data_IF_549378391043
#
_entry.id   IF_549378391043
#
_cell.length_a   1.000
_cell.length_b   1.000
_cell.length_c   1.000
_cell.angle_alpha   90.00
_cell.angle_beta   90.00
_cell.angle_gamma   90.00
#
_symmetry.space_group_name_H-M   'P 1'
#
loop_
_entity.id
_entity.type
_entity.pdbx_description
1 polymer ?
#
# COMPACT_ATOMS: atom_id res chain seq x y z
N UNK A 1 36.14 -12.29 -1.85
CA UNK A 1 35.49 -14.04 -1.93
C UNK A 1 34.99 -14.31 -3.51
N UNK A 2 35.43 -15.52 -4.21
CA UNK A 2 35.16 -15.25 -5.62
C UNK A 2 33.76 -15.42 -5.83
N UNK A 3 33.45 -14.94 -7.16
CA UNK A 3 32.03 -14.93 -7.66
C UNK A 3 32.39 -16.79 -8.27
N UNK A 4 31.16 -17.16 -8.23
CA UNK A 4 31.13 -18.61 -8.70
C UNK A 4 30.36 -18.69 -9.90
N UNK A 5 30.37 -18.74 -11.12
CA UNK A 5 29.71 -18.34 -12.36
C UNK A 5 29.09 -20.26 -12.46
N UNK A 6 28.24 -20.27 -12.75
CA UNK A 6 27.25 -21.14 -12.94
C UNK A 6 26.52 -21.29 -14.62
N UNK A 7 27.29 -22.33 -15.42
CA UNK A 7 26.82 -22.30 -16.67
C UNK A 7 25.79 -22.98 -17.22
N UNK A 8 25.35 -21.88 -18.14
CA UNK A 8 24.01 -22.07 -19.00
C UNK A 8 24.19 -23.20 -20.21
N UNK A 9 22.82 -24.00 -19.75
CA UNK A 9 22.51 -25.46 -20.42
C UNK A 9 21.42 -25.04 -21.19
N UNK A 10 22.06 -24.98 -22.93
CA UNK A 10 20.65 -24.97 -23.97
C UNK A 10 20.30 -26.15 -24.15
N UNK A 11 19.07 -26.91 -24.15
CA UNK A 11 18.77 -28.08 -25.03
C UNK A 11 18.20 -27.66 -26.35
N UNK A 12 19.03 -28.78 -27.22
CA UNK A 12 19.25 -28.63 -28.53
C UNK A 12 17.33 -28.79 -28.81
N UNK A 13 17.60 -28.21 -30.50
CA UNK A 13 16.22 -28.61 -31.15
C UNK A 13 16.68 -29.84 -32.11
N UNK A 14 15.37 -30.52 -31.84
CA UNK A 14 15.64 -32.15 -32.45
C UNK A 14 14.25 -31.40 -33.89
N UNK A 15 14.60 -32.13 -35.24
CA UNK A 15 13.41 -32.01 -36.14
C UNK A 15 13.10 -33.62 -35.86
N UNK A 16 11.33 -33.52 -35.74
CA UNK A 16 10.25 -34.67 -35.41
C UNK A 16 9.53 -34.51 -36.99
N UNK A 17 9.57 -35.01 -37.48
CA UNK A 17 8.81 -35.95 -38.86
C UNK A 17 7.20 -35.73 -38.99
N UNK A 18 6.99 -35.31 -40.03
CA UNK A 18 5.48 -35.34 -40.89
C UNK A 18 4.84 -36.83 -40.12
N UNK A 19 4.57 -37.03 -39.52
CA UNK A 19 3.19 -37.96 -39.44
C UNK A 19 1.59 -38.26 -39.86
N UNK A 20 1.63 -38.26 -40.85
CA UNK A 20 0.39 -37.90 -41.33
C UNK A 20 -0.76 -39.23 -40.31
N UNK A 21 -1.29 -38.37 -39.54
CA UNK A 21 -2.35 -39.69 -38.75
C UNK A 21 -3.76 -39.53 -39.80
N UNK A 22 -3.83 -40.06 -40.63
CA UNK A 22 -5.46 -40.69 -41.27
C UNK A 22 -6.28 -40.91 -40.61
N UNK A 23 -7.32 -39.76 -40.55
CA UNK A 23 -8.41 -40.10 -39.36
C UNK A 23 -9.49 -41.36 -39.45
N UNK A 24 -9.35 -41.54 -38.72
CA UNK A 24 -10.74 -42.70 -38.25
C UNK A 24 -12.25 -42.32 -38.74
N UNK A 25 -12.54 -43.11 -40.34
CA UNK A 25 -13.98 -42.74 -40.27
C UNK A 25 -15.08 -43.08 -39.35
N UNK A 26 -15.65 -41.94 -38.45
CA UNK A 26 -16.23 -41.95 -37.33
C UNK A 26 -17.71 -43.02 -37.81
N UNK A 27 -18.30 -43.68 -37.34
CA UNK A 27 -19.74 -44.85 -37.90
C UNK A 27 -20.49 -43.55 -37.77
N UNK A 28 -21.16 -43.15 -38.86
CA UNK A 28 -22.49 -42.39 -38.48
C UNK A 28 -23.55 -42.18 -37.83
N UNK A 29 -23.84 -43.32 -36.87
CA UNK A 29 -25.13 -43.49 -36.08
C UNK A 29 -25.12 -43.26 -34.78
N UNK A 30 -24.80 -41.99 -34.35
CA UNK A 30 -24.75 -41.12 -32.81
C UNK A 30 -25.97 -40.75 -32.93
N UNK A 31 -26.73 -41.42 -31.69
CA UNK A 31 -27.85 -41.36 -30.92
C UNK A 31 -28.13 -39.80 -30.99
N UNK A 32 -29.44 -39.43 -31.97
CA UNK A 32 -29.41 -37.46 -31.78
C UNK A 32 -30.28 -37.20 -30.47
N UNK A 33 -30.17 -37.83 -29.56
CA UNK A 33 -31.17 -37.44 -28.33
C UNK A 33 -30.49 -36.35 -27.38
N UNK A 34 -28.74 -37.01 -27.41
CA UNK A 34 -28.00 -36.14 -26.11
C UNK A 34 -27.87 -34.80 -26.54
N UNK A 35 -27.99 -33.96 -27.43
CA UNK A 35 -27.68 -32.69 -27.75
C UNK A 35 -28.64 -32.16 -26.84
N UNK A 36 -29.77 -31.90 -26.74
CA UNK A 36 -30.92 -31.01 -26.02
C UNK A 36 -30.44 -30.88 -24.20
N UNK A 37 -29.94 -31.50 -24.15
CA UNK A 37 -29.45 -31.54 -22.68
C UNK A 37 -28.22 -30.63 -22.45
N UNK A 38 -27.26 -30.57 -22.89
CA UNK A 38 -26.24 -29.60 -23.27
C UNK A 38 -26.01 -27.71 -23.44
N UNK A 39 -27.13 -27.94 -24.32
CA UNK A 39 -27.81 -26.35 -24.39
C UNK A 39 -28.22 -25.60 -23.39
N UNK A 40 -29.58 -26.58 -22.43
CA UNK A 40 -29.95 -25.84 -21.48
C UNK A 40 -28.89 -25.37 -20.04
N UNK A 41 -27.80 -26.32 -19.99
CA UNK A 41 -26.82 -26.51 -18.83
C UNK A 41 -25.56 -24.98 -19.49
N UNK A 42 -25.75 -25.57 -21.08
CA UNK A 42 -24.41 -23.80 -21.26
C UNK A 42 -25.20 -22.70 -20.83
N UNK A 43 -26.72 -22.53 -21.47
CA UNK A 43 -27.23 -21.45 -21.04
C UNK A 43 -27.31 -20.60 -19.67
N UNK A 44 -27.82 -21.81 -18.85
CA UNK A 44 -27.35 -21.68 -17.55
C UNK A 44 -26.20 -21.07 -17.19
N UNK A 45 -24.95 -21.54 -17.44
CA UNK A 45 -23.94 -21.16 -17.08
C UNK A 45 -23.68 -19.56 -17.62
N UNK A 46 -23.69 -19.16 -19.00
CA UNK A 46 -24.19 -17.77 -19.63
C UNK A 46 -24.72 -17.01 -18.86
N UNK A 47 -25.96 -17.44 -18.01
CA UNK A 47 -26.78 -16.87 -17.08
C UNK A 47 -26.19 -16.35 -15.89
N UNK A 48 -25.57 -17.18 -15.31
CA UNK A 48 -24.81 -17.22 -14.17
C UNK A 48 -23.35 -16.50 -14.22
N UNK A 49 -22.57 -16.15 -15.00
CA UNK A 49 -21.33 -15.35 -15.28
C UNK A 49 -21.68 -14.00 -16.16
N UNK A 50 -23.03 -13.54 -16.56
CA UNK A 50 -23.58 -12.52 -16.79
C UNK A 50 -24.19 -11.72 -15.20
N UNK A 51 -25.02 -12.52 -14.62
CA UNK A 51 -25.42 -12.29 -13.08
C UNK A 51 -24.32 -11.98 -12.38
N UNK A 52 -23.19 -12.34 -12.22
CA UNK A 52 -21.84 -12.57 -11.64
C UNK A 52 -21.49 -10.86 -12.09
N UNK A 53 -20.76 -10.80 -13.33
CA UNK A 53 -20.25 -9.91 -14.05
C UNK A 53 -21.33 -8.35 -13.26
N UNK A 54 -22.40 -8.55 -13.53
CA UNK A 54 -23.43 -6.92 -13.48
C UNK A 54 -23.22 -7.48 -11.93
N UNK A 55 -23.43 -8.36 -11.14
CA UNK A 55 -23.50 -7.90 -9.24
C UNK A 55 -21.96 -6.98 -9.22
N UNK A 56 -21.33 -7.68 -10.20
CA UNK A 56 -19.72 -7.14 -9.61
C UNK A 56 -19.35 -6.05 -9.68
N UNK A 57 -19.76 -5.65 -10.72
CA UNK A 57 -19.81 -4.22 -11.83
C UNK A 57 -20.49 -3.06 -10.52
N UNK A 58 -21.82 -3.34 -10.24
CA UNK A 58 -22.58 -2.73 -9.46
C UNK A 58 -22.20 -2.61 -7.78
N UNK A 59 -21.37 -3.75 -7.17
CA UNK A 59 -20.82 -3.92 -6.56
C UNK A 59 -19.95 -2.68 -6.10
N UNK A 60 -19.05 -2.72 -7.44
CA UNK A 60 -17.76 -1.92 -7.22
C UNK A 60 -18.21 -0.37 -7.60
N UNK A 61 -19.12 0.21 -8.18
CA UNK A 61 -19.65 1.34 -8.08
C UNK A 61 -20.11 1.73 -6.84
N UNK A 62 -21.11 0.86 -6.09
CA UNK A 62 -21.88 1.13 -5.01
C UNK A 62 -20.58 1.14 -3.95
N UNK A 63 -19.66 0.55 -3.53
CA UNK A 63 -18.58 0.45 -3.17
C UNK A 63 -17.50 1.72 -3.15
N UNK A 64 -17.18 2.21 -4.41
CA UNK A 64 -16.75 3.67 -4.68
C UNK A 64 -17.64 4.61 -4.09
N UNK A 65 -18.75 4.82 -4.17
CA UNK A 65 -19.38 5.77 -3.70
C UNK A 65 -19.23 6.14 -2.28
N UNK A 66 -20.49 4.40 -1.96
CA UNK A 66 -19.52 4.72 -0.27
C UNK A 66 -18.50 5.15 0.45
N UNK A 67 -17.38 4.72 0.04
CA UNK A 67 -16.12 4.68 0.22
C UNK A 67 -15.80 6.58 0.19
N UNK A 68 -16.26 6.78 -1.10
CA UNK A 68 -16.03 8.66 -1.33
C UNK A 68 -17.25 9.28 -0.37
N UNK A 69 -18.21 9.02 -0.22
CA UNK A 69 -19.15 9.46 0.74
C UNK A 69 -18.79 9.77 2.45
N UNK A 70 -18.29 8.25 3.18
CA UNK A 70 -17.82 8.00 3.77
C UNK A 70 -16.67 8.95 4.54
N UNK A 71 -15.49 8.79 3.68
CA UNK A 71 -14.54 9.71 3.12
C UNK A 71 -14.56 11.14 3.52
N UNK A 72 -15.66 11.45 2.97
CA UNK A 72 -15.83 12.45 2.76
C UNK A 72 -16.25 13.04 4.27
N UNK A 73 -16.98 12.55 4.95
CA UNK A 73 -17.65 12.76 5.98
C UNK A 73 -16.71 12.84 7.16
N UNK A 74 -16.41 11.55 7.17
CA UNK A 74 -15.05 11.20 8.31
C UNK A 74 -13.72 12.27 7.98
N UNK A 75 -13.65 13.05 7.27
CA UNK A 75 -12.43 14.05 6.62
C UNK A 75 -13.01 15.24 7.22
N UNK A 76 -14.30 15.47 7.25
CA UNK A 76 -14.90 17.09 7.20
C UNK A 76 -15.03 16.63 8.94
N UNK A 77 -15.44 15.46 9.66
CA UNK A 77 -15.75 15.80 11.26
C UNK A 77 -13.93 16.02 12.05
N UNK A 78 -13.24 14.89 11.30
CA UNK A 78 -11.54 14.90 11.50
C UNK A 78 -11.30 16.53 11.55
N UNK A 79 -11.27 17.33 10.56
CA UNK A 79 -10.98 18.60 9.93
C UNK A 79 -11.67 19.69 11.05
N UNK A 80 -13.10 19.49 11.15
CA UNK A 80 -13.70 20.28 12.14
C UNK A 80 -13.21 19.91 13.99
N UNK A 81 -13.27 19.08 13.94
CA UNK A 81 -12.14 18.68 15.42
C UNK A 81 -11.12 19.08 15.52
N UNK A 82 -10.02 18.76 14.38
CA UNK A 82 -8.73 19.41 14.51
C UNK A 82 -8.38 20.92 14.34
N UNK A 83 -9.81 21.54 13.78
CA UNK A 83 -9.86 23.27 13.96
C UNK A 83 -10.34 23.28 15.01
N UNK A 84 -10.87 23.21 16.07
CA UNK A 84 -11.40 23.17 17.35
C UNK A 84 -10.30 23.19 18.43
N UNK A 85 -9.67 21.77 18.25
CA UNK A 85 -8.30 21.84 19.11
C UNK A 85 -7.53 22.45 18.85
N UNK A 86 -6.52 22.82 17.46
CA UNK A 86 -5.59 23.20 16.94
C UNK A 86 -6.12 24.30 15.82
N UNK A 87 -6.19 25.68 15.93
CA UNK A 87 -6.71 26.09 15.17
C UNK A 87 -5.73 26.85 14.23
N UNK A 88 -4.32 27.17 15.04
CA UNK A 88 -3.20 27.68 14.38
C UNK A 88 -2.69 26.40 13.60
N UNK A 89 -2.53 25.12 13.73
CA UNK A 89 -2.01 24.26 12.83
C UNK A 89 -2.40 24.59 11.42
N UNK A 90 -3.97 23.91 11.69
CA UNK A 90 -4.93 24.11 10.32
C UNK A 90 -4.29 25.08 9.62
N UNK A 91 -4.64 26.94 9.92
CA UNK A 91 -4.73 28.21 9.09
C UNK A 91 -3.82 28.13 8.30
N UNK A 92 -2.02 27.40 8.93
CA UNK A 92 -1.04 27.44 8.05
C UNK A 92 -1.34 26.24 6.88
N UNK A 93 -1.80 25.06 7.28
CA UNK A 93 -1.65 24.06 6.49
C UNK A 93 -3.19 23.61 5.23
N UNK A 94 -4.42 24.55 6.12
CA UNK A 94 -5.65 24.03 5.84
C UNK A 94 -5.80 24.68 3.60
N UNK A 95 -4.72 25.20 3.50
CA UNK A 95 -4.55 25.64 1.97
C UNK A 95 -4.40 24.53 1.31
N UNK A 96 -3.66 23.16 1.90
CA UNK A 96 -3.03 22.18 1.39
C UNK A 96 -3.78 20.57 1.37
N UNK A 97 -4.96 21.08 2.16
CA UNK A 97 -5.88 19.52 1.92
C UNK A 97 -7.16 19.93 1.27
N UNK A 98 -6.67 19.72 -0.32
CA UNK A 98 -7.71 19.84 -1.28
C UNK A 98 -8.65 18.88 -0.78
N UNK A 99 -9.33 18.96 -0.59
CA UNK A 99 -10.91 18.40 -0.49
C UNK A 99 -10.68 17.03 -1.42
N UNK A 100 -10.72 15.67 -0.83
CA UNK A 100 -11.34 14.79 -1.80
C UNK A 100 -11.81 14.92 -3.10
N UNK A 101 -11.45 15.99 -4.15
CA UNK A 101 -12.46 15.86 -5.47
C UNK A 101 -12.20 14.31 -5.92
N UNK A 102 -13.32 14.53 -7.07
CA UNK A 102 -13.25 13.42 -8.50
C UNK A 102 -11.72 14.08 -8.99
N UNK A 103 -10.24 13.30 -8.52
CA UNK A 103 -9.18 13.62 -8.58
C UNK A 103 -8.80 12.34 -9.99
N UNK A 104 -8.80 13.02 -10.97
CA UNK A 104 -8.00 12.25 -11.93
C UNK A 104 -7.95 10.50 -11.75
N UNK A 105 -6.90 10.06 -10.96
CA UNK A 105 -6.68 8.66 -10.08
C UNK A 105 -8.10 8.07 -9.79
N UNK A 106 -9.19 9.16 -8.97
CA UNK A 106 -10.16 7.96 -8.50
C UNK A 106 -11.08 7.74 -9.71
N UNK A 107 -11.41 8.45 -10.58
CA UNK A 107 -11.74 8.10 -12.17
C UNK A 107 -11.30 7.06 -12.84
N UNK A 108 -10.32 7.06 -13.26
CA UNK A 108 -9.47 6.03 -13.24
C UNK A 108 -9.43 4.67 -13.02
N UNK A 109 -9.37 4.30 -11.75
CA UNK A 109 -9.05 3.67 -10.90
C UNK A 109 -10.78 2.61 -11.11
N UNK A 110 -11.46 3.45 -10.88
CA UNK A 110 -13.40 3.19 -11.06
C UNK A 110 -13.32 2.03 -12.63
N UNK A 111 -12.95 2.75 -13.32
CA UNK A 111 -13.09 2.49 -15.10
C UNK A 111 -12.17 1.51 -14.76
N UNK A 112 -10.95 1.11 -14.40
CA UNK A 112 -9.83 -0.11 -14.09
C UNK A 112 -11.09 -1.44 -13.92
N UNK A 113 -11.48 -0.52 -12.26
CA UNK A 113 -12.03 -1.94 -11.96
C UNK A 113 -13.34 -2.50 -12.55
N UNK A 114 -13.85 -1.19 -13.47
CA UNK A 114 -15.26 -2.03 -14.18
C UNK A 114 -14.94 -2.97 -15.75
N UNK A 115 -13.71 -2.66 -16.00
CA UNK A 115 -13.00 -3.59 -17.05
C UNK A 115 -13.14 -4.93 -17.08
N UNK A 116 -12.93 -5.74 -15.67
CA UNK A 116 -13.35 -6.57 -15.37
C UNK A 116 -14.50 -7.42 -15.60
N UNK A 117 -15.25 -6.51 -15.04
CA UNK A 117 -16.62 -7.05 -15.02
C UNK A 117 -17.18 -6.80 -16.58
N UNK A 118 -16.67 -6.36 -17.30
CA UNK A 118 -17.57 -5.87 -18.77
C UNK A 118 -16.27 -7.19 -19.31
N UNK A 119 -15.30 -7.21 -19.57
CA UNK A 119 -15.07 -8.50 -19.81
C UNK A 119 -15.92 -9.63 -20.00
N UNK A 120 -16.50 -9.66 -18.39
CA UNK A 120 -17.44 -10.80 -17.88
C UNK A 120 -18.71 -10.72 -19.06
N UNK A 121 -19.47 -9.35 -18.73
CA UNK A 121 -20.71 -9.41 -19.36
C UNK A 121 -20.41 -9.64 -21.22
N UNK A 122 -19.40 -8.87 -21.81
CA UNK A 122 -19.44 -8.96 -23.35
C UNK A 122 -18.85 -10.02 -23.79
N UNK A 123 -18.05 -11.23 -22.81
CA UNK A 123 -17.84 -12.65 -22.98
C UNK A 123 -18.52 -13.28 -23.63
N UNK A 124 -19.21 -13.25 -22.59
CA UNK A 124 -20.81 -14.26 -21.98
C UNK A 124 -22.05 -13.83 -23.11
N UNK A 125 -21.90 -13.12 -23.72
CA UNK A 125 -23.01 -12.24 -24.35
C UNK A 125 -22.39 -13.10 -25.94
N UNK A 126 -21.32 -12.23 -26.45
CA UNK A 126 -21.40 -12.38 -27.49
C UNK A 126 -20.31 -13.87 -27.75
N UNK A 127 -20.48 -14.51 -26.76
CA UNK A 127 -19.77 -15.93 -26.88
C UNK A 127 -18.00 -15.75 -27.59
N UNK A 128 -17.41 -15.17 -27.02
CA UNK A 128 -15.92 -14.50 -27.19
C UNK A 128 -14.98 -15.73 -26.11
N UNK A 129 -14.49 -16.68 -26.37
CA UNK A 129 -13.37 -17.20 -25.70
C UNK A 129 -12.28 -16.85 -25.03
N UNK A 130 -11.89 -15.76 -25.61
CA UNK A 130 -10.84 -14.49 -25.44
C UNK A 130 -11.46 -13.75 -24.25
N UNK A 131 -12.85 -13.12 -24.28
CA UNK A 131 -12.90 -11.84 -23.30
C UNK A 131 -13.61 -13.16 -21.77
N UNK A 132 -14.09 -14.03 -21.68
CA UNK A 132 -14.38 -14.77 -20.76
C UNK A 132 -12.76 -15.44 -19.98
N UNK A 133 -11.74 -15.88 -20.75
CA UNK A 133 -10.67 -16.02 -20.60
C UNK A 133 -9.99 -15.13 -20.07
N UNK A 134 -10.06 -13.77 -20.19
CA UNK A 134 -9.65 -12.43 -19.70
C UNK A 134 -10.79 -12.50 -18.05
N UNK A 135 -11.90 -12.50 -18.23
CA UNK A 135 -12.28 -11.85 -16.66
C UNK A 135 -11.90 -13.35 -15.87
N UNK A 136 -12.27 -14.43 -16.09
CA UNK A 136 -11.63 -16.11 -15.28
C UNK A 136 -10.14 -15.60 -14.30
N UNK A 137 -9.30 -14.84 -15.59
CA UNK A 137 -7.85 -14.73 -14.95
C UNK A 137 -7.57 -13.66 -14.23
N UNK A 138 -8.22 -12.38 -14.35
CA UNK A 138 -8.65 -11.50 -13.51
C UNK A 138 -9.11 -11.29 -12.22
N UNK A 139 -10.60 -11.77 -12.47
CA UNK A 139 -10.96 -12.32 -11.01
C UNK A 139 -10.20 -13.45 -10.35
N UNK A 140 -9.72 -13.94 -10.79
CA UNK A 140 -9.07 -15.44 -9.95
C UNK A 140 -8.07 -14.32 -9.30
N UNK A 141 -7.14 -13.73 -10.31
CA UNK A 141 -6.00 -12.67 -9.65
C UNK A 141 -6.60 -11.75 -8.65
N UNK A 142 -7.73 -11.05 -8.74
CA UNK A 142 -8.31 -10.15 -8.20
C UNK A 142 -8.73 -10.75 -6.68
N UNK A 143 -9.41 -12.18 -6.54
CA UNK A 143 -9.68 -13.02 -5.61
C UNK A 143 -8.45 -13.36 -4.59
N UNK A 144 -7.32 -13.84 -5.32
CA UNK A 144 -6.07 -13.96 -4.64
C UNK A 144 -5.26 -13.02 -4.07
N UNK A 145 -5.32 -11.69 -4.84
CA UNK A 145 -4.42 -10.39 -3.95
C UNK A 145 -5.71 -10.26 -2.98
N UNK A 146 -7.07 -10.19 -3.12
CA UNK A 146 -7.99 -9.53 -2.26
C UNK A 146 -7.82 -10.26 -0.86
N UNK A 147 -8.12 -11.82 -0.91
CA UNK A 147 -7.61 -12.59 0.31
C UNK A 147 -6.72 -12.33 1.04
N UNK A 148 -5.35 -11.80 -0.28
CA UNK A 148 -3.80 -11.41 1.28
C UNK A 148 -4.19 -10.05 1.41
N UNK A 149 -4.73 -9.12 1.21
CA UNK A 149 -4.96 -7.72 1.36
C UNK A 149 -6.27 -7.73 2.37
N UNK A 150 -6.98 -8.67 2.86
CA UNK A 150 -7.74 -8.96 3.56
C UNK A 150 -7.05 -10.03 4.33
N UNK A 151 -6.31 -10.48 4.73
CA UNK A 151 -5.48 -11.12 6.12
C UNK A 151 -4.76 -9.90 6.74
N UNK A 152 -3.81 -8.98 5.70
CA UNK A 152 -2.83 -8.18 6.13
C UNK A 152 -3.50 -7.07 7.21
N UNK A 153 -4.67 -6.79 6.30
CA UNK A 153 -5.85 -5.81 6.78
C UNK A 153 -6.19 -5.80 8.65
N UNK A 154 -6.93 -7.38 8.38
CA UNK A 154 -7.30 -7.86 9.84
C UNK A 154 -5.75 -7.85 10.55
N UNK A 155 -4.59 -7.97 10.22
CA UNK A 155 -3.24 -8.24 10.95
C UNK A 155 -2.77 -6.57 11.39
N UNK A 156 -2.88 -5.97 10.24
CA UNK A 156 -2.87 -4.66 10.60
C UNK A 156 -3.88 -4.25 11.95
N UNK A 157 -5.43 -4.15 11.69
CA UNK A 157 -5.96 -3.83 12.54
C UNK A 157 -6.15 -4.60 14.40
N UNK A 158 -5.46 -5.78 14.21
CA UNK A 158 -4.79 -6.59 15.64
C UNK A 158 -3.62 -5.78 16.19
N UNK A 159 -2.42 -5.63 15.60
CA UNK A 159 -1.63 -4.82 15.70
C UNK A 159 -2.07 -3.36 16.48
N UNK A 160 -2.84 -2.74 15.85
CA UNK A 160 -3.02 -1.34 16.23
C UNK A 160 -3.98 -1.51 17.34
N UNK A 161 -4.65 -2.33 17.68
CA UNK A 161 -5.34 -2.67 19.06
C UNK A 161 -4.61 -3.15 20.07
N UNK A 162 -3.62 -3.64 19.73
CA UNK A 162 -2.36 -4.39 20.36
C UNK A 162 -1.48 -3.30 20.52
N UNK A 163 -1.52 -2.34 20.16
CA UNK A 163 -0.16 -1.52 20.27
C UNK A 163 -0.93 0.28 21.00
N UNK A 164 -2.52 -0.12 20.59
CA UNK A 164 -3.03 1.43 21.46
C UNK A 164 -3.00 1.69 22.90
N UNK A 165 -2.83 0.62 23.82
CA UNK A 165 -2.96 0.82 25.21
C UNK A 165 -1.27 1.54 25.50
N UNK A 166 -0.40 0.82 24.93
CA UNK A 166 1.00 0.99 24.99
C UNK A 166 1.12 2.96 24.14
N UNK A 167 0.50 2.97 23.00
CA UNK A 167 0.82 4.29 22.53
C UNK A 167 0.44 5.50 23.32
N UNK A 168 -0.87 5.28 23.80
CA UNK A 168 -1.39 5.88 24.87
C UNK A 168 -0.74 6.18 26.08
N UNK A 169 -0.22 5.48 26.46
CA UNK A 169 0.92 5.64 27.60
C UNK A 169 1.91 6.31 27.57
N UNK A 170 2.69 5.81 26.34
CA UNK A 170 3.78 6.34 25.83
C UNK A 170 3.30 7.61 25.43
N UNK A 171 2.28 8.32 24.89
CA UNK A 171 2.22 9.62 24.65
C UNK A 171 1.83 10.54 25.55
N UNK A 172 1.15 10.00 26.87
CA UNK A 172 0.70 10.71 27.99
C UNK A 172 2.22 10.57 28.93
N UNK A 173 2.97 9.85 29.08
CA UNK A 173 4.48 9.98 29.53
C UNK A 173 5.29 11.06 29.07
N UNK A 174 4.67 11.45 27.34
CA UNK A 174 5.75 11.98 27.38
C UNK A 174 5.26 13.66 26.46
N UNK A 175 4.15 13.65 27.36
CA UNK A 175 3.82 15.19 26.99
C UNK A 175 4.18 16.16 27.35
N UNK A 176 4.82 17.20 27.15
CA UNK A 176 6.29 18.30 26.88
C UNK A 176 5.50 19.81 28.21
N UNK A 177 3.78 19.36 28.25
CA UNK A 177 3.09 20.89 28.84
C UNK A 177 3.52 21.10 29.93
N UNK A 178 3.54 19.90 31.38
CA UNK A 178 4.04 19.97 32.24
C UNK A 178 5.27 20.90 32.82
N UNK A 179 6.68 20.52 31.67
CA UNK A 179 7.44 21.17 31.70
C UNK A 179 7.31 22.67 30.83
N UNK A 180 6.44 23.08 30.21
CA UNK A 180 6.09 24.38 30.02
C UNK A 180 5.53 25.47 31.00
N UNK A 181 5.14 24.76 31.77
CA UNK A 181 4.75 24.95 32.97
C UNK A 181 6.33 26.15 34.55
N UNK A 182 7.44 25.82 34.14
CA UNK A 182 8.44 25.63 34.63
C UNK A 182 8.95 27.29 34.42
N UNK A 183 9.23 27.84 35.83
CA UNK A 183 9.45 29.55 35.81
C UNK A 183 10.45 30.14 35.16
N UNK A 184 11.51 29.31 34.87
CA UNK A 184 12.51 29.48 34.09
C UNK A 184 13.08 28.70 32.95
N UNK A 185 13.65 29.37 31.58
CA UNK A 185 14.12 28.75 30.56
C UNK A 185 15.01 27.38 30.70
N UNK A 186 15.67 27.42 31.63
CA UNK A 186 17.22 26.41 31.73
C UNK A 186 16.03 25.25 32.50
N UNK A 187 15.18 25.50 33.24
CA UNK A 187 14.62 24.66 34.04
C UNK A 187 13.74 23.50 33.00
N UNK A 188 13.30 24.52 32.27
CA UNK A 188 11.86 24.06 30.86
C UNK A 188 12.77 23.38 29.60
N UNK A 189 14.49 23.74 29.79
CA UNK A 189 15.20 22.78 28.77
C UNK A 189 15.70 21.56 29.07
N UNK A 190 16.41 21.75 30.52
CA UNK A 190 16.51 20.65 31.19
C UNK A 190 15.23 19.44 31.61
N UNK A 191 13.77 19.61 31.89
CA UNK A 191 12.97 18.84 31.79
C UNK A 191 12.26 18.07 30.60
N UNK A 192 12.75 19.04 29.30
CA UNK A 192 12.16 18.61 27.70
C UNK A 192 13.45 17.64 27.72
N UNK A 193 14.83 18.06 27.99
CA UNK A 193 15.54 16.60 28.07
C UNK A 193 15.42 15.52 28.27
N UNK A 194 14.81 15.64 29.02
CA UNK A 194 14.39 14.10 29.86
C UNK A 194 15.28 13.95 30.63
N UNK A 195 15.08 12.65 31.73
CA UNK A 195 15.28 12.60 32.83
C UNK A 195 16.39 11.04 32.52
N UNK A 196 17.54 10.66 33.92
CA UNK A 196 17.92 9.78 33.90
C UNK A 196 18.87 9.11 32.58
N UNK A 197 19.56 10.25 31.65
CA UNK A 197 20.10 9.52 30.84
C UNK A 197 21.44 10.60 30.78
N UNK A 198 21.54 11.72 31.53
CA UNK A 198 22.28 12.51 32.20
C UNK A 198 22.69 12.79 33.72
N UNK A 199 23.75 13.11 34.18
CA UNK A 199 24.67 13.21 35.84
C UNK A 199 24.09 14.60 36.17
N UNK A 200 23.93 15.51 35.10
CA UNK A 200 23.21 17.09 35.55
C UNK A 200 22.29 16.79 35.40
N UNK A 201 21.05 16.64 36.08
CA UNK A 201 19.64 17.01 36.21
C UNK A 201 19.38 17.51 37.35
N UNK A 202 18.28 18.36 37.44
CA UNK A 202 17.64 19.49 38.55
C UNK A 202 16.81 18.30 39.43
N UNK A 203 17.04 17.50 39.94
CA UNK A 203 16.48 16.43 41.03
C UNK A 203 15.40 16.86 41.27
N UNK A 204 14.57 18.09 41.36
CA UNK A 204 13.55 18.99 41.86
C UNK A 204 12.25 18.70 41.31
N UNK A 205 12.71 18.59 39.45
CA UNK A 205 11.93 18.96 38.22
C UNK A 205 11.24 17.19 37.68
N UNK A 206 10.04 17.59 37.33
CA UNK A 206 9.52 16.28 36.67
C UNK A 206 10.41 16.48 35.25
N UNK A 207 10.78 15.56 34.86
CA UNK A 207 11.59 15.25 33.75
C UNK A 207 10.82 14.59 32.31
N UNK A 208 10.77 14.64 31.27
CA UNK A 208 10.40 13.53 30.64
C UNK A 208 11.02 12.05 30.47
N UNK A 209 10.89 10.90 30.40
CA UNK A 209 11.44 9.99 29.87
C UNK A 209 12.11 9.67 28.88
N UNK A 210 12.97 8.74 28.65
CA UNK A 210 14.57 8.18 28.18
C UNK A 210 13.53 8.09 26.70
N UNK A 211 12.80 7.78 26.20
CA UNK A 211 12.05 7.29 25.38
C UNK A 211 11.24 8.23 24.24
N UNK A 212 11.09 9.60 25.09
CA UNK A 212 10.11 10.63 24.75
C UNK A 212 11.37 11.13 23.10
N UNK A 213 10.63 12.22 22.30
CA UNK A 213 10.90 12.23 21.11
C UNK A 213 12.04 13.83 21.58
N UNK A 214 13.27 13.98 21.07
CA UNK A 214 14.13 14.96 21.42
C UNK A 214 14.19 16.65 20.63
N UNK A 215 12.59 16.50 19.86
CA UNK A 215 12.37 17.41 18.42
C UNK A 215 11.82 18.25 19.63
N UNK A 216 11.86 18.41 21.25
CA UNK A 216 11.41 19.59 21.52
C UNK A 216 12.51 20.75 22.19
N UNK A 217 13.73 20.63 21.40
CA UNK A 217 14.35 21.49 21.56
C UNK A 217 15.26 21.58 20.56
N UNK A 218 15.82 23.50 20.59
CA UNK A 218 16.54 23.48 19.42
C UNK A 218 17.26 24.65 19.12
N UNK A 219 18.33 24.50 18.27
CA UNK A 219 19.29 25.67 18.82
C UNK A 219 18.96 26.74 18.15
N UNK A 220 19.18 28.01 18.58
CA UNK A 220 18.71 29.44 18.68
C UNK A 220 19.52 29.59 17.05
N UNK A 221 18.99 30.75 16.26
CA UNK A 221 19.69 30.82 14.98
C UNK A 221 21.05 31.58 14.63
N UNK A 222 22.08 31.16 14.17
CA UNK A 222 23.28 31.44 14.48
C UNK A 222 24.08 30.81 15.43
N UNK A 223 23.45 30.31 16.31
CA UNK A 223 24.52 29.14 17.65
C UNK A 223 25.02 28.02 16.72
N UNK A 224 26.06 27.68 16.72
CA UNK A 224 26.66 26.47 16.35
C UNK A 224 26.90 25.86 17.77
N UNK A 225 26.63 24.37 17.68
CA UNK A 225 27.84 23.61 18.29
C UNK A 225 28.16 23.55 19.04
N UNK A 226 29.07 24.04 19.89
CA UNK A 226 30.34 24.32 20.49
C UNK A 226 31.31 22.99 19.58
N UNK A 227 32.16 23.27 18.95
CA UNK A 227 32.93 21.93 18.21
C UNK A 227 33.61 21.07 19.61
N UNK A 228 34.09 21.92 20.13
CA UNK A 228 34.89 21.17 21.06
C UNK A 228 34.35 20.66 22.48
N UNK A 229 32.67 20.35 22.04
CA UNK A 229 31.95 19.49 23.30
C UNK A 229 32.35 18.02 23.66
N UNK A 230 33.12 17.66 24.87
CA UNK A 230 33.96 16.41 24.82
C UNK A 230 33.03 15.36 24.80
N UNK A 231 31.97 15.54 24.52
CA UNK A 231 31.05 14.25 24.47
C UNK A 231 30.73 14.16 23.14
N UNK A 232 30.77 14.61 22.20
CA UNK A 232 30.37 14.72 20.82
C UNK A 232 31.78 14.64 20.19
N UNK A 233 32.91 14.73 20.54
CA UNK A 233 34.28 14.12 19.96
C UNK A 233 34.20 12.85 19.69
N UNK A 234 35.02 12.54 18.90
CA UNK A 234 35.60 11.10 18.62
C UNK A 234 36.22 10.59 20.02
N UNK A 235 36.89 11.11 21.09
CA UNK A 235 37.22 10.98 22.02
C UNK A 235 36.37 10.74 22.80
N UNK A 236 35.20 11.15 22.90
CA UNK A 236 34.07 10.89 23.96
C UNK A 236 34.10 10.01 24.94
N UNK A 237 34.82 8.54 24.48
CA UNK A 237 34.63 7.42 25.00
C UNK A 237 35.28 7.41 26.43
N UNK A 238 36.70 8.87 26.28
CA UNK A 238 37.84 9.35 27.24
C UNK A 238 37.10 10.38 27.85
N UNK A 239 37.12 11.18 27.16
CA UNK A 239 36.60 12.61 27.46
C UNK A 239 35.25 12.94 28.17
N UNK A 240 34.18 12.56 27.92
CA UNK A 240 32.87 12.78 28.24
C UNK A 240 32.62 12.88 29.81
N UNK A 241 32.56 13.81 30.22
CA UNK A 241 32.35 14.09 32.01
C UNK A 241 31.15 13.23 32.46
N UNK A 242 30.20 13.19 31.56
CA UNK A 242 29.01 12.37 31.69
C UNK A 242 29.41 10.41 32.14
N UNK A 243 29.44 9.95 33.38
CA UNK A 243 29.17 8.81 33.67
C UNK A 243 28.10 8.09 33.31
N UNK A 244 26.99 8.15 33.40
CA UNK A 244 25.92 7.83 33.46
C UNK A 244 25.16 7.33 31.82
N UNK A 245 26.42 8.43 30.81
CA UNK A 245 26.00 8.38 29.56
C UNK A 245 26.83 7.46 28.65
N UNK A 246 28.04 7.51 29.60
CA UNK A 246 29.50 6.49 29.19
C UNK A 246 28.88 5.52 29.55
N UNK A 247 28.47 4.66 30.55
CA UNK A 247 27.92 3.52 30.63
C UNK A 247 26.64 3.02 30.58
N UNK A 248 25.92 3.89 29.73
CA UNK A 248 24.86 3.60 28.73
C UNK A 248 25.40 2.98 27.63
N UNK A 249 26.10 3.98 26.83
CA UNK A 249 26.57 3.77 25.71
C UNK A 249 27.84 2.54 25.66
N UNK A 250 28.34 2.05 26.59
CA UNK A 250 29.17 0.94 26.59
C UNK A 250 28.10 0.14 26.75
N UNK A 251 27.24 -0.25 27.33
CA UNK A 251 26.42 -1.52 27.55
C UNK A 251 25.38 -1.70 25.75
N UNK A 252 25.67 -0.65 25.04
CA UNK A 252 24.68 -1.06 23.86
C UNK A 252 25.91 -1.59 22.96
N UNK A 253 25.07 -2.91 22.56
CA UNK A 253 26.04 -3.90 21.27
C UNK A 253 26.32 -3.10 20.08
N UNK A 254 26.86 -3.18 19.44
CA UNK A 254 27.33 -2.59 17.80
C UNK A 254 26.40 -2.26 16.77
N UNK A 255 25.60 -2.52 16.85
CA UNK A 255 24.28 -2.85 15.98
C UNK A 255 23.83 -1.63 16.74
N UNK A 256 23.63 -1.05 17.35
CA UNK A 256 22.60 0.29 18.13
C UNK A 256 23.49 1.50 17.81
N UNK A 257 24.74 1.59 17.29
CA UNK A 257 25.92 2.36 16.90
C UNK A 257 25.90 3.10 15.70
N UNK A 258 25.50 2.09 14.79
CA UNK A 258 25.35 2.13 13.33
C UNK A 258 24.67 3.33 13.12
N UNK A 259 25.30 4.63 11.70
CA UNK A 259 24.74 6.05 11.20
C UNK A 259 23.48 5.43 10.58
N UNK A 260 22.32 6.16 10.66
CA UNK A 260 21.05 6.18 9.75
C UNK A 260 20.27 6.70 10.57
N UNK A 261 19.73 6.15 11.99
CA UNK A 261 18.52 6.49 12.67
C UNK A 261 18.77 7.91 13.68
N UNK A 262 18.31 9.10 12.96
CA UNK A 262 18.42 10.94 13.78
C UNK A 262 18.03 10.81 15.01
N UNK A 263 17.64 9.37 15.67
CA UNK A 263 17.36 9.86 16.94
C UNK A 263 18.07 8.90 18.35
N UNK A 264 19.29 8.55 17.52
CA UNK A 264 20.26 8.20 18.57
C UNK A 264 20.94 8.64 19.92
N UNK A 265 21.00 8.19 20.66
CA UNK A 265 21.52 8.18 22.21
C UNK A 265 22.70 7.92 22.07
N UNK A 266 23.76 7.22 21.05
CA UNK A 266 24.89 6.94 20.74
C UNK A 266 25.23 6.43 19.34
N UNK A 267 26.44 7.64 18.93
CA UNK A 267 26.85 7.63 17.49
C UNK A 267 28.14 6.84 17.36
N UNK A 268 28.52 5.86 16.45
CA UNK A 268 29.82 5.48 16.14
C UNK A 268 30.43 6.25 15.40
N UNK A 269 31.92 6.52 15.85
CA UNK A 269 32.78 6.79 15.73
C UNK A 269 33.69 6.06 14.84
N UNK A 270 34.42 6.15 13.18
CA UNK A 270 35.29 5.49 13.14
C UNK A 270 36.27 6.06 13.20
N UNK A 271 37.02 5.00 14.22
CA UNK A 271 38.69 5.47 14.79
C UNK A 271 39.76 4.88 13.25
N UNK A 272 40.57 6.30 13.39
CA UNK A 272 41.79 5.54 12.56
C UNK A 272 42.36 4.18 12.92
N UNK A 273 42.31 3.69 13.95
CA UNK A 273 41.76 1.78 14.16
C UNK A 273 41.30 1.02 14.34
N UNK A 274 40.62 0.33 13.37
CA UNK A 274 39.64 -0.95 13.38
C UNK A 274 38.44 -1.10 14.38
N UNK A 275 38.88 -0.36 15.78
CA UNK A 275 37.26 -0.56 16.63
C UNK A 275 36.35 0.58 16.09
N UNK A 276 34.44 0.41 16.02
CA UNK A 276 34.01 0.89 16.16
C UNK A 276 33.55 1.87 17.26
N UNK A 277 34.08 2.71 17.89
CA UNK A 277 33.85 3.33 19.53
C UNK A 277 31.98 3.54 19.28
N UNK A 278 31.49 3.53 19.93
CA UNK A 278 30.02 3.99 20.58
C UNK A 278 30.26 5.05 21.19
N UNK A 279 30.38 6.60 20.90
CA UNK A 279 30.33 7.65 22.00
C UNK A 279 28.77 8.33 22.13
N UNK A 280 28.90 8.81 22.96
CA UNK A 280 27.34 9.10 23.07
C UNK A 280 27.15 10.32 22.48
N UNK A 281 25.70 10.51 21.97
CA UNK A 281 25.67 11.15 21.02
C UNK A 281 24.33 12.02 21.61
N UNK A 282 23.81 13.29 21.33
CA UNK A 282 22.67 13.80 21.86
C UNK A 282 23.13 14.99 23.05
N UNK A 283 22.06 15.61 23.72
CA UNK A 283 22.40 17.28 24.02
C UNK A 283 23.63 17.34 25.15
N UNK A 284 23.97 18.31 25.15
CA UNK A 284 24.88 18.73 25.43
C UNK A 284 25.36 18.45 27.03
N UNK A 285 25.99 18.45 28.50
CA UNK A 285 26.01 17.74 29.78
C UNK A 285 24.75 19.18 30.26
N UNK A 286 24.89 20.33 29.87
CA UNK A 286 24.03 21.78 30.56
C UNK A 286 23.33 22.17 29.34
N UNK A 287 22.58 21.33 28.73
CA UNK A 287 21.52 21.49 27.63
C UNK A 287 20.76 23.38 27.88
N UNK A 288 20.65 23.58 28.70
CA UNK A 288 20.36 24.86 29.40
C UNK A 288 20.69 26.32 28.57
N UNK A 289 22.42 25.67 28.40
CA UNK A 289 23.55 26.88 28.03
C UNK A 289 23.78 26.87 26.13
N UNK A 290 22.95 26.02 25.82
CA UNK A 290 23.33 25.85 24.72
C UNK A 290 21.64 25.91 23.73
N UNK A 291 20.79 25.43 24.27
CA UNK A 291 19.36 25.25 23.67
C UNK A 291 18.28 25.92 24.00
N UNK A 292 17.42 26.01 23.40
CA UNK A 292 16.27 26.56 23.51
C UNK A 292 14.83 25.73 23.30
N UNK A 293 13.98 25.78 23.98
CA UNK A 293 12.70 25.09 24.00
C UNK A 293 11.74 25.52 22.45
N UNK A 294 11.31 24.87 22.03
CA UNK A 294 10.88 24.50 20.50
C UNK A 294 9.97 24.89 20.76
N UNK A 295 9.10 25.89 21.44
CA UNK A 295 7.62 26.08 21.48
C UNK A 295 6.89 25.72 20.72
N UNK A 296 7.48 25.22 19.13
CA UNK A 296 6.08 24.92 18.25
C UNK A 296 6.22 23.51 18.23
N UNK A 297 7.35 22.79 17.97
CA UNK A 297 7.02 21.37 18.42
C UNK A 297 6.38 20.75 19.34
N UNK A 298 6.81 21.86 20.42
CA UNK A 298 5.83 21.64 22.02
C UNK A 298 4.86 21.71 21.68
N UNK A 299 3.89 22.77 21.50
CA UNK A 299 2.86 22.74 21.16
C UNK A 299 1.88 21.68 19.78
N UNK A 300 2.65 21.32 18.87
CA UNK A 300 2.32 20.62 17.32
C UNK A 300 2.19 19.51 18.41
N UNK A 301 3.22 18.66 19.37
CA UNK A 301 2.96 17.49 19.87
C UNK A 301 2.60 17.52 20.88
N UNK A 302 1.58 18.58 21.73
CA UNK A 302 0.62 18.40 22.68
C UNK A 302 -0.84 18.44 22.10
N UNK A 303 -0.88 18.87 21.07
CA UNK A 303 -2.00 19.11 20.38
C UNK A 303 -2.02 17.52 19.92
N UNK A 304 -0.97 16.88 19.17
CA UNK A 304 -1.35 15.03 18.69
C UNK A 304 -1.16 14.25 19.94
N UNK A 305 -1.07 14.62 21.31
CA UNK A 305 -1.40 13.76 22.18
C UNK A 305 -2.72 14.08 22.84
N UNK A 306 -3.26 14.78 22.57
CA UNK A 306 -5.22 15.14 22.69
C UNK A 306 -5.71 14.73 21.49
N UNK A 307 -5.05 14.55 20.68
CA UNK A 307 -5.87 14.38 19.56
C UNK A 307 -5.41 12.72 18.89
N UNK A 308 -5.11 12.41 18.84
CA UNK A 308 -4.42 10.91 18.94
C UNK A 308 -5.88 9.92 19.78
N UNK A 309 -6.06 9.72 20.66
CA UNK A 309 -7.46 8.82 21.01
C UNK A 309 -8.25 8.89 20.42
N UNK A 310 -8.49 10.32 20.16
CA UNK A 310 -10.08 10.58 18.97
C UNK A 310 -9.87 10.20 17.52
N UNK A 311 -8.54 10.40 17.10
CA UNK A 311 -8.15 9.60 15.87
C UNK A 311 -8.47 8.24 15.25
N UNK A 312 -7.64 7.27 16.13
CA UNK A 312 -7.70 5.68 16.70
C UNK A 312 -8.59 5.45 16.05
N UNK A 313 -10.17 5.54 16.82
CA UNK A 313 -11.28 4.89 16.90
C UNK A 313 -11.83 5.23 15.89
N UNK A 314 -11.48 5.95 14.94
CA UNK A 314 -12.12 6.62 13.59
C UNK A 314 -11.26 5.81 12.01
N UNK A 315 -10.11 5.96 12.54
CA UNK A 315 -9.27 5.34 11.54
C UNK A 315 -9.94 3.75 11.48
N UNK A 316 -9.72 3.21 12.67
CA UNK A 316 -10.49 1.80 13.52
C UNK A 316 -11.76 1.41 12.37
N UNK A 317 -12.45 2.54 12.47
CA UNK A 317 -13.71 2.09 12.03
C UNK A 317 -13.90 2.47 10.18
N UNK A 318 -13.44 3.83 10.26
CA UNK A 318 -13.26 4.07 8.00
C UNK A 318 -12.40 2.38 8.16
N UNK A 319 -11.41 1.68 8.65
CA UNK A 319 -11.09 0.52 8.01
C UNK A 319 -12.16 -0.70 7.99
N UNK A 320 -12.73 -0.97 9.04
CA UNK A 320 -14.09 -1.75 9.53
C UNK A 320 -15.03 -1.87 8.25
N UNK A 321 -15.56 -0.79 7.79
CA UNK A 321 -16.60 -0.59 6.94
C UNK A 321 -15.82 -0.53 5.24
N UNK A 322 -14.59 -0.28 4.96
CA UNK A 322 -13.90 -1.06 3.70
C UNK A 322 -13.18 -2.37 3.70
N UNK A 323 -13.37 -3.03 4.70
CA UNK A 323 -13.08 -4.58 4.83
C UNK A 323 -14.65 -4.78 4.49
N UNK A 324 -15.79 -4.42 5.44
CA UNK A 324 -17.23 -4.86 5.10
C UNK A 324 -17.34 -4.69 3.98
N UNK A 325 -16.97 -3.43 3.04
CA UNK A 325 -17.96 -3.13 1.73
C UNK A 325 -16.71 -4.19 0.62
N UNK A 326 -15.42 -4.50 1.19
CA UNK A 326 -14.38 -5.45 -0.03
C UNK A 326 -14.87 -7.09 0.20
N UNK A 327 -15.11 -7.40 0.79
CA UNK A 327 -15.64 -8.59 1.51
C UNK A 327 -16.71 -9.64 0.48
N UNK A 328 -17.90 -8.75 0.04
CA UNK A 328 -18.57 -9.30 -0.63
C UNK A 328 -18.10 -9.33 -2.33
N UNK A 329 -17.34 -8.44 -2.35
CA UNK A 329 -16.43 -8.48 -3.67
C UNK A 329 -15.42 -9.63 -4.16
N UNK A 330 -14.92 -9.88 -2.99
CA UNK A 330 -13.84 -11.10 -2.76
C UNK A 330 -14.52 -12.07 -3.21
N UNK A 331 -16.00 -13.14 -2.65
CA UNK A 331 -16.70 -13.72 -2.74
C UNK A 331 -17.34 -13.83 -3.97
N UNK A 332 -17.85 -12.93 -4.70
CA UNK A 332 -18.18 -12.46 -6.58
C UNK A 332 -17.41 -12.70 -7.07
N UNK A 333 -15.77 -12.39 -7.06
CA UNK A 333 -14.88 -12.65 -7.75
C UNK A 333 -14.35 -14.18 -8.05
N UNK A 334 -14.48 -15.12 -6.64
CA UNK A 334 -14.07 -16.13 -6.57
C UNK A 334 -15.37 -17.38 -7.35
N UNK A 335 -16.51 -16.66 -7.18
CA UNK A 335 -17.39 -17.45 -7.63
C UNK A 335 -17.57 -16.77 -9.86
N UNK A 336 -17.50 -15.46 -9.61
CA UNK A 336 -16.65 -15.25 -10.85
C UNK A 336 -15.90 -16.36 -11.79
N UNK A 337 -14.85 -16.44 -11.01
CA UNK A 337 -13.60 -17.57 -11.25
C UNK A 337 -14.25 -18.88 -12.00
N UNK A 338 -14.99 -19.22 -10.67
CA UNK A 338 -15.45 -20.97 -11.12
C UNK A 338 -16.05 -20.86 -11.89
N UNK A 339 -17.39 -19.78 -12.06
CA UNK A 339 -18.17 -20.00 -13.31
C UNK A 339 -17.75 -19.66 -14.80
N UNK A 340 -16.85 -18.53 -14.58
CA UNK A 340 -16.22 -18.29 -15.96
C UNK A 340 -14.79 -19.23 -16.15
N UNK A 341 -14.16 -20.33 -15.60
CA UNK A 341 -13.71 -21.11 -15.84
C UNK A 341 -14.36 -22.14 -17.13
N UNK A 342 -15.26 -22.98 -15.74
CA UNK A 342 -16.68 -23.71 -16.40
C UNK A 342 -16.92 -23.36 -18.19
N UNK A 343 -17.00 -21.73 -17.92
CA UNK A 343 -17.57 -20.87 -19.37
C UNK A 343 -16.56 -21.33 -20.54
N UNK A 344 -15.07 -21.27 -19.94
CA UNK A 344 -14.13 -21.21 -20.74
C UNK A 344 -14.12 -23.05 -21.64
N UNK A 345 -14.17 -23.74 -20.33
CA UNK A 345 -13.94 -24.95 -21.13
C UNK A 345 -14.73 -25.21 -21.88
N UNK A 346 -16.11 -25.23 -21.47
CA UNK A 346 -17.25 -25.22 -22.74
C UNK A 346 -17.24 -24.88 -23.65
N UNK A 347 -16.70 -23.36 -23.98
CA UNK A 347 -16.50 -22.86 -25.29
C UNK A 347 -15.43 -23.58 -26.14
N UNK A 348 -14.49 -23.80 -24.99
CA UNK A 348 -13.09 -24.80 -25.60
C UNK A 348 -13.35 -26.12 -26.38
N UNK A 349 -14.37 -26.55 -25.98
CA UNK A 349 -14.59 -27.95 -26.67
C UNK A 349 -15.68 -27.97 -27.26
N UNK A 350 -15.77 -26.71 -27.88
CA UNK A 350 -16.87 -26.87 -29.17
C UNK A 350 -18.22 -26.23 -29.17
N UNK A 351 -18.76 -26.42 -27.80
CA UNK A 351 -20.05 -25.53 -27.81
C UNK A 351 -20.41 -24.21 -27.69
N UNK A 352 -19.84 -23.01 -28.70
CA UNK A 352 -19.65 -21.72 -29.05
C UNK A 352 -20.40 -21.85 -30.15
N UNK A 353 -20.20 -23.04 -31.44
CA UNK A 353 -20.72 -23.14 -32.96
C UNK A 353 -21.78 -23.26 -33.03
N UNK A 354 -22.56 -23.79 -32.11
CA UNK A 354 -23.88 -24.53 -32.22
C UNK A 354 -25.26 -23.99 -32.70
N UNK A 355 -24.99 -22.80 -31.84
CA UNK A 355 -26.52 -21.62 -31.50
C UNK A 355 -26.22 -20.46 -32.10
N UNK A 356 -25.14 -20.09 -32.57
CA UNK A 356 -25.24 -18.74 -33.75
C UNK A 356 -26.17 -19.00 -34.95
N UNK A 357 -27.62 -18.55 -34.55
CA UNK A 357 -28.41 -18.63 -35.40
C UNK A 357 -27.83 -17.77 -37.31
N UNK A 358 -27.69 -18.97 -37.39
CA UNK A 358 -27.22 -18.58 -39.16
C UNK A 358 -28.25 -18.15 -39.67
N UNK A 359 -28.52 -16.45 -39.70
CA UNK A 359 -28.98 -15.67 -40.48
C UNK A 359 -29.37 -17.01 -41.54
N UNK A 360 -30.86 -17.08 -42.04
CA UNK A 360 -30.89 -17.93 -43.31
C UNK A 360 -30.69 -17.51 -44.04
N UNK A 361 -29.09 -17.85 -44.73
CA UNK A 361 -28.64 -17.11 -45.76
C UNK A 361 -29.78 -17.48 -46.88
N UNK A 362 -30.45 -16.21 -47.50
CA UNK A 362 -31.13 -16.10 -48.43
C UNK A 362 -30.46 -16.77 -49.40
N UNK A 363 -30.54 -17.80 -50.54
CA UNK A 363 -29.64 -18.51 -51.23
C UNK A 363 -30.08 -17.69 -52.53
N UNK A 364 -29.65 -16.83 -52.42
CA UNK A 364 -30.26 -15.30 -53.97
C UNK A 364 -29.85 -14.48 -53.78
N UNK A 365 -28.22 -14.17 -53.34
CA UNK A 365 -27.59 -13.24 -54.36
C UNK A 365 -25.80 -13.50 -54.50
N UNK A 366 -25.62 -14.34 -55.12
CA UNK A 366 -23.66 -14.16 -55.65
C UNK A 366 -23.68 -12.90 -55.58
N UNK A 367 -22.89 -12.18 -54.76
CA UNK A 367 -22.42 -11.21 -54.79
C UNK A 367 -20.74 -11.64 -55.29
N UNK A 368 -20.83 -12.10 -56.76
CA UNK A 368 -19.09 -12.68 -56.98
C UNK A 368 -18.13 -11.61 -56.31
N UNK A 369 -17.68 -12.07 -55.57
CA UNK A 369 -16.40 -11.40 -55.40
C UNK A 369 -15.04 -11.39 -55.74
N UNK A 370 -15.57 -9.94 -56.71
CA UNK A 370 -14.41 -9.50 -57.16
C UNK A 370 -13.28 -9.54 -56.34
N UNK A 371 -12.25 -10.25 -56.68
CA UNK A 371 -10.80 -10.11 -56.08
C UNK A 371 -10.01 -8.72 -56.25
N UNK A 372 -9.87 -8.31 -54.93
CA UNK A 372 -9.02 -7.20 -55.06
C UNK A 372 -7.60 -7.47 -55.37
N UNK A 373 -7.39 -6.59 -57.06
CA UNK A 373 -6.21 -6.66 -57.71
C UNK A 373 -5.06 -6.38 -56.55
N UNK A 374 -3.82 -7.18 -56.63
CA UNK A 374 -2.78 -6.69 -55.65
C UNK A 374 -1.97 -5.34 -56.63
N UNK A 375 -2.15 -4.32 -55.44
CA UNK A 375 -1.54 -3.01 -56.19
C UNK A 375 -0.42 -3.19 -55.40
N UNK A 376 0.63 -3.89 -56.57
CA UNK A 376 2.17 -3.75 -56.49
C UNK A 376 2.43 -3.44 -58.04
N UNK A 377 1.35 -3.34 -58.99
CA UNK A 377 1.93 -3.16 -60.52
C UNK A 377 1.78 -2.04 -61.05
N UNK A 378 1.65 -0.51 -59.93
CA UNK A 378 1.90 0.94 -60.45
C UNK A 378 2.84 1.70 -59.94
N UNK A 379 4.55 1.09 -59.71
CA UNK A 379 5.58 1.98 -59.82
C UNK A 379 6.91 1.55 -60.81
N UNK A 380 6.34 1.94 -61.98
CA UNK A 380 7.45 1.89 -62.59
C UNK A 380 6.73 2.64 -64.06
N UNK A 381 6.85 4.11 -63.87
CA UNK A 381 6.64 5.15 -65.17
C UNK A 381 6.23 6.45 -64.84
N UNK A 382 6.94 7.21 -63.79
CA UNK A 382 7.29 8.48 -63.33
C UNK A 382 8.45 8.87 -62.97
N UNK A 383 9.70 9.26 -63.63
CA UNK A 383 10.57 9.88 -63.61
C UNK A 383 11.34 9.79 -64.73
N UNK A 384 11.70 11.10 -65.08
CA UNK A 384 12.76 11.47 -66.25
C UNK A 384 14.11 10.62 -66.63
#
# INVERSE_FOLDING_TARGET
>A
GGASEAPEQEPAAGPGEDSAMSAPLVPADAPADEDSAGESEFHALRCRVLCVALLLGGLKVASYFATLFIGYHEVQDALQEVHRMAPEILSKKAAFVEPPGINAGYVMGLLANLLVPACGFFGAMHRSKKLVGCFCGCSGCWSCLGALALILYLGVQSAIRLAEPSLEDWLTACDPSPCMRLDTTALRVDCLAGGGWRTVAHGSIPHLPQDCPQVFLTLPEGQELPSDEPCMSPKAGEECEDPVRRAYCASMQDQACSPGNGLRKCVSFNGTETLLSCAPAGLPLRPEEVYAPNEKNVQDFAAAVKLAPEMIPRIQRMMKVNCLLNFPGLVLSCLGTCWGLSLYCKMSAGYATVGEPREPSFPGTQTSHVQPLPLFMLRDKVAE
#
